data_IF_533594630103
#
_entry.id   IF_533594630103
#
_cell.length_a   1.000
_cell.length_b   1.000
_cell.length_c   1.000
_cell.angle_alpha   90.00
_cell.angle_beta   90.00
_cell.angle_gamma   90.00
#
_symmetry.space_group_name_H-M   'P 1'
#
loop_
_entity.id
_entity.type
_entity.pdbx_description
1 polymer ?
#
# COMPACT_ATOMS: atom_id res chain seq x y z
N UNK A 1 22.64 1.00 9.30
CA UNK A 1 22.83 0.17 8.24
C UNK A 1 23.36 1.43 7.35
N UNK A 2 24.40 0.40 6.24
CA UNK A 2 25.50 1.17 5.36
C UNK A 2 24.59 1.20 4.11
N UNK A 3 23.51 1.35 3.47
CA UNK A 3 22.54 0.77 2.42
C UNK A 3 22.38 -0.80 2.20
N UNK A 4 21.28 -0.52 1.48
CA UNK A 4 20.54 -2.29 1.28
C UNK A 4 19.83 -2.46 1.77
N UNK A 5 18.92 -3.56 1.25
CA UNK A 5 17.48 -4.52 2.04
C UNK A 5 18.26 -5.44 2.75
N UNK A 6 17.34 -6.20 4.19
CA UNK A 6 17.45 -6.80 4.80
C UNK A 6 16.32 -7.88 4.40
N UNK A 7 16.51 -9.33 3.53
CA UNK A 7 15.66 -10.16 3.62
C UNK A 7 15.23 -10.83 4.60
N UNK A 8 14.03 -10.96 5.25
CA UNK A 8 13.39 -11.48 6.40
C UNK A 8 13.46 -12.92 6.59
N UNK A 9 13.36 -13.67 5.24
CA UNK A 9 12.86 -14.85 5.10
C UNK A 9 12.17 -15.97 5.58
N UNK A 10 11.23 -15.38 6.22
CA UNK A 10 9.84 -16.09 7.43
C UNK A 10 10.40 -15.63 8.79
N UNK A 11 11.72 -14.66 8.87
CA UNK A 11 11.97 -14.27 10.04
C UNK A 11 11.27 -13.50 10.84
N UNK A 12 11.44 -13.15 12.17
CA UNK A 12 11.06 -12.08 13.05
C UNK A 12 12.39 -11.47 13.66
N UNK A 13 12.81 -10.17 12.96
CA UNK A 13 13.79 -9.13 12.82
C UNK A 13 13.19 -8.37 14.36
N UNK A 14 14.21 -8.18 15.21
CA UNK A 14 13.29 -7.30 16.46
C UNK A 14 14.45 -6.38 17.04
N UNK A 15 13.87 -5.25 17.07
CA UNK A 15 14.78 -3.91 17.86
C UNK A 15 14.35 -3.76 19.45
N UNK A 16 15.45 -3.93 20.27
CA UNK A 16 14.90 -3.87 21.78
C UNK A 16 14.65 -4.71 22.33
N UNK A 17 14.75 -5.42 23.61
CA UNK A 17 14.83 -6.06 24.33
C UNK A 17 13.43 -6.10 25.45
N UNK A 18 13.05 -4.95 25.43
CA UNK A 18 12.17 -4.67 26.54
C UNK A 18 11.64 -2.88 26.67
N UNK A 19 10.52 -2.76 27.30
CA UNK A 19 9.88 -1.21 27.49
C UNK A 19 11.33 0.06 28.00
N UNK A 20 11.87 -0.63 28.91
CA UNK A 20 12.94 -0.03 29.68
C UNK A 20 14.37 -0.39 28.61
N UNK A 21 14.50 -1.06 27.62
CA UNK A 21 15.37 -1.23 26.96
C UNK A 21 14.71 -1.37 24.85
N UNK A 22 14.10 -0.11 24.36
CA UNK A 22 13.01 -0.18 23.11
C UNK A 22 14.21 -0.54 22.16
N UNK A 23 15.19 0.17 21.98
CA UNK A 23 15.91 0.04 20.88
C UNK A 23 16.19 1.17 20.39
N UNK A 24 17.03 1.49 18.72
CA UNK A 24 16.62 2.29 18.14
C UNK A 24 17.41 1.92 16.65
N UNK A 25 16.41 2.66 15.62
CA UNK A 25 16.58 2.23 14.18
C UNK A 25 17.02 3.67 13.88
N UNK A 26 18.42 3.54 13.00
CA UNK A 26 18.98 4.53 12.49
C UNK A 26 19.15 4.16 11.39
N UNK A 27 19.09 4.28 10.17
CA UNK A 27 19.22 3.87 8.77
C UNK A 27 18.99 5.27 7.85
N UNK A 28 19.20 4.99 6.50
CA UNK A 28 19.19 6.23 5.53
C UNK A 28 18.55 6.10 4.18
N UNK A 29 19.09 4.25 4.28
CA UNK A 29 18.18 3.79 2.39
C UNK A 29 18.06 2.26 3.16
N UNK A 30 17.15 1.50 2.44
CA UNK A 30 17.20 0.47 2.61
C UNK A 30 15.57 -0.46 2.99
N UNK A 31 15.27 -1.60 2.90
CA UNK A 31 13.66 -1.48 3.10
C UNK A 31 14.19 -3.64 3.58
N UNK A 32 13.25 -3.76 5.10
CA UNK A 32 13.35 -5.29 4.70
C UNK A 32 12.03 -5.63 4.24
N UNK A 33 12.44 -6.62 3.17
CA UNK A 33 11.69 -7.38 2.04
C UNK A 33 11.40 -9.06 2.77
N UNK A 34 10.99 -9.34 1.83
CA UNK A 34 10.05 -10.69 2.03
C UNK A 34 9.43 -10.84 3.48
N UNK A 35 9.12 -12.42 2.56
CA UNK A 35 8.07 -13.13 4.03
C UNK A 35 8.51 -12.83 5.30
N UNK A 36 8.05 -12.89 6.66
CA UNK A 36 8.73 -11.94 8.51
C UNK A 36 8.06 -10.86 9.07
N UNK A 37 8.45 -10.42 9.94
CA UNK A 37 8.15 -9.24 10.49
C UNK A 37 9.36 -7.97 11.26
N UNK A 38 9.24 -7.51 11.15
CA UNK A 38 9.82 -6.70 12.22
C UNK A 38 8.87 -6.06 13.43
N UNK A 39 10.04 -6.03 14.45
CA UNK A 39 9.49 -6.39 15.46
C UNK A 39 10.13 -5.20 16.45
N UNK A 40 9.20 -3.76 17.02
CA UNK A 40 10.10 -3.27 17.76
C UNK A 40 9.13 -2.64 19.17
N UNK A 41 10.11 -3.02 20.25
CA UNK A 41 10.17 -2.33 21.29
C UNK A 41 9.54 0.04 21.47
N UNK A 42 8.94 0.26 21.99
CA UNK A 42 8.48 1.47 22.97
C UNK A 42 8.51 1.40 23.85
N UNK A 43 9.28 2.21 24.51
CA UNK A 43 9.08 2.72 25.77
C UNK A 43 7.39 3.38 26.56
N UNK A 44 7.36 3.85 27.54
CA UNK A 44 6.77 4.71 27.96
C UNK A 44 7.14 6.26 27.37
N UNK A 45 8.39 6.39 27.23
CA UNK A 45 8.38 7.98 27.20
C UNK A 45 9.37 8.12 25.93
N UNK A 46 9.73 9.59 25.77
CA UNK A 46 10.69 10.18 24.49
C UNK A 46 10.26 9.23 22.97
N UNK A 47 9.12 9.51 23.15
CA UNK A 47 8.02 8.55 21.78
C UNK A 47 8.57 9.76 20.86
N UNK A 48 7.96 9.41 19.43
CA UNK A 48 8.30 10.46 18.31
C UNK A 48 7.30 10.71 18.17
N UNK A 49 6.67 11.75 17.97
CA UNK A 49 5.87 13.18 18.11
C UNK A 49 5.26 13.59 16.60
N UNK A 50 6.57 13.04 15.79
CA UNK A 50 6.42 13.27 14.25
C UNK A 50 6.48 11.97 13.21
N UNK A 51 6.43 11.81 12.57
CA UNK A 51 6.37 10.67 11.38
C UNK A 51 7.26 10.34 11.44
N UNK A 52 8.14 9.13 12.42
CA UNK A 52 9.42 8.52 12.14
C UNK A 52 9.23 7.27 11.34
N UNK A 53 9.82 6.91 10.47
CA UNK A 53 10.00 5.82 9.63
C UNK A 53 10.04 4.47 10.56
N UNK A 54 9.48 4.34 11.29
CA UNK A 54 9.36 2.77 12.38
C UNK A 54 9.19 1.89 11.77
N UNK A 55 8.86 1.79 10.44
CA UNK A 55 9.09 0.44 10.39
C UNK A 55 9.62 0.55 8.25
N UNK A 56 10.49 0.52 8.16
CA UNK A 56 11.17 0.12 6.88
C UNK A 56 10.99 -0.93 5.72
N UNK A 57 9.49 -1.29 5.84
CA UNK A 57 9.28 -2.68 5.12
C UNK A 57 9.59 -2.12 3.63
N UNK A 58 9.64 -3.62 2.89
CA UNK A 58 9.53 -3.29 1.08
C UNK A 58 9.79 -4.10 0.31
N UNK A 59 9.40 -4.04 -1.25
CA UNK A 59 8.59 -4.96 -1.97
C UNK A 59 9.80 -4.70 -3.08
N UNK A 60 10.78 -5.90 -3.48
CA UNK A 60 11.40 -5.20 -4.61
C UNK A 60 12.71 -4.45 -4.04
N UNK A 61 12.37 -2.58 -5.12
CA UNK A 61 12.47 -1.46 -4.83
C UNK A 61 11.77 -0.33 -3.96
N UNK A 62 10.37 -0.87 -4.11
CA UNK A 62 9.67 -0.22 -3.52
C UNK A 62 9.68 0.15 -2.31
N UNK A 63 9.28 1.09 -1.65
CA UNK A 63 9.21 1.59 -0.23
C UNK A 63 7.24 1.07 0.45
N UNK A 64 7.41 0.18 1.60
CA UNK A 64 6.20 -0.01 1.98
C UNK A 64 6.24 0.22 3.46
N UNK A 65 6.95 1.30 3.49
CA UNK A 65 7.15 1.78 4.98
C UNK A 65 5.64 1.97 6.06
N UNK A 66 5.42 1.99 7.14
CA UNK A 66 5.14 2.73 8.19
C UNK A 66 5.67 3.08 9.11
N UNK A 67 5.16 4.50 9.08
CA UNK A 67 5.60 5.99 9.70
C UNK A 67 4.75 6.08 11.06
N UNK A 68 5.13 5.86 12.54
CA UNK A 68 4.50 6.08 13.44
C UNK A 68 4.50 7.27 14.22
N UNK A 69 3.47 7.99 14.54
CA UNK A 69 3.52 9.31 15.41
C UNK A 69 2.54 9.30 16.44
N UNK A 70 3.19 9.32 17.74
CA UNK A 70 2.13 9.32 19.18
C UNK A 70 1.71 10.73 19.27
N UNK A 71 0.27 10.83 19.77
CA UNK A 71 0.37 12.47 19.92
C UNK A 71 0.84 13.56 21.25
N UNK A 72 1.76 11.86 22.51
CA UNK A 72 2.68 12.46 23.25
C UNK A 72 3.87 12.29 22.92
N UNK A 73 4.60 12.96 23.56
CA UNK A 73 6.14 11.90 23.76
C UNK A 73 6.33 11.27 25.26
N UNK A 74 5.00 11.13 25.90
CA UNK A 74 4.68 9.92 26.81
C UNK A 74 3.55 8.93 26.62
N UNK A 75 3.13 8.33 27.42
CA UNK A 75 2.44 7.34 27.57
C UNK A 75 2.41 6.80 28.89
N UNK A 76 1.11 5.95 29.30
CA UNK A 76 0.77 5.10 30.48
C UNK A 76 2.14 4.11 30.41
N UNK A 77 2.00 2.95 29.44
CA UNK A 77 2.83 1.84 29.42
C UNK A 77 3.08 1.35 28.17
N UNK A 78 4.70 1.73 27.58
CA UNK A 78 5.30 0.70 26.25
C UNK A 78 4.62 -0.45 25.82
N UNK A 79 5.38 -1.17 24.95
CA UNK A 79 5.07 -2.35 24.46
C UNK A 79 5.78 -2.79 23.34
N UNK A 80 5.14 -3.51 22.51
CA UNK A 80 5.91 -4.19 21.08
C UNK A 80 5.03 -3.87 20.06
N UNK A 81 5.47 -3.41 18.94
CA UNK A 81 4.26 -3.46 17.91
C UNK A 81 5.25 -4.48 16.51
N UNK A 82 4.68 -5.49 15.62
CA UNK A 82 4.93 -5.99 14.73
C UNK A 82 4.35 -5.69 13.75
N UNK A 83 5.32 -5.43 12.21
CA UNK A 83 4.77 -5.31 11.15
C UNK A 83 5.33 -6.17 10.39
N UNK A 84 3.98 -6.67 8.98
CA UNK A 84 5.04 -7.75 8.55
C UNK A 84 4.04 -6.47 6.86
N UNK A 85 4.72 -7.58 6.12
CA UNK A 85 4.08 -6.52 4.76
C UNK A 85 3.91 -7.81 3.69
N UNK A 86 2.72 -8.26 3.27
CA UNK A 86 2.10 -9.27 2.02
C UNK A 86 2.04 -8.24 0.57
N UNK A 87 2.90 -8.56 -0.05
CA UNK A 87 3.13 -7.98 -1.66
C UNK A 87 2.43 -8.71 -2.79
N UNK A 88 1.44 -8.14 -3.11
CA UNK A 88 -0.02 -8.93 -3.63
C UNK A 88 -0.50 -8.29 -4.92
N UNK A 89 0.05 -8.06 -6.22
CA UNK A 89 -0.68 -7.10 -7.38
C UNK A 89 -1.79 -6.88 -7.36
N UNK A 90 -2.54 -6.16 -8.26
CA UNK A 90 -4.16 -5.77 -8.34
C UNK A 90 -4.77 -5.08 -7.08
N UNK A 91 -6.22 -5.00 -7.23
CA UNK A 91 -6.73 -4.56 -6.06
C UNK A 91 -8.29 -5.25 -6.17
N UNK A 92 -8.83 -5.15 -5.30
CA UNK A 92 -10.26 -6.10 -5.13
C UNK A 92 -11.20 -5.18 -4.62
N UNK A 93 -12.77 -5.52 -5.50
CA UNK A 93 -13.59 -4.51 -5.03
C UNK A 93 -14.16 -4.76 -3.66
N UNK A 94 -14.82 -3.96 -2.84
CA UNK A 94 -15.29 -3.80 -1.77
C UNK A 94 -16.46 -3.46 -1.73
N UNK A 95 -17.76 -3.69 -0.58
CA UNK A 95 -18.96 -3.19 -0.94
C UNK A 95 -18.89 -1.60 -0.23
N UNK A 96 -19.17 -0.48 -0.74
CA UNK A 96 -18.31 0.85 -0.92
C UNK A 96 -19.05 1.15 0.69
N UNK A 97 -18.23 1.90 1.19
CA UNK A 97 -18.30 2.40 2.43
C UNK A 97 -17.86 4.37 2.09
N UNK A 98 -18.26 4.99 2.95
CA UNK A 98 -17.95 5.88 3.45
C UNK A 98 -16.38 6.22 4.33
N UNK A 99 -15.61 7.02 3.95
CA UNK A 99 -14.22 7.13 5.39
C UNK A 99 -13.65 8.82 4.47
N UNK A 100 -14.48 9.98 6.19
CA UNK A 100 -14.49 11.54 5.67
C UNK A 100 -15.29 11.80 4.63
N UNK A 101 -14.82 12.38 3.25
CA UNK A 101 -15.44 12.36 2.23
C UNK A 101 -15.41 11.88 1.10
N UNK A 102 -14.71 10.32 1.19
CA UNK A 102 -14.48 9.84 0.67
C UNK A 102 -15.78 8.41 0.16
N UNK A 103 -16.16 8.22 -0.65
CA UNK A 103 -16.70 6.82 -1.00
C UNK A 103 -15.61 5.59 -1.39
N UNK A 104 -15.09 4.47 -0.63
CA UNK A 104 -14.12 3.85 -0.99
C UNK A 104 -15.13 2.46 -1.30
N UNK A 105 -14.66 1.91 -2.60
CA UNK A 105 -15.19 0.83 -3.43
C UNK A 105 -14.28 0.11 -3.49
N UNK A 106 -13.27 -0.22 -3.59
CA UNK A 106 -11.84 -1.21 -3.64
C UNK A 106 -10.95 -0.82 -2.52
N UNK A 107 -10.05 -1.70 -2.70
CA UNK A 107 -8.62 -1.94 -1.87
C UNK A 107 -8.03 -2.67 -2.62
N UNK A 108 -6.34 -2.02 -2.30
CA UNK A 108 -5.10 -3.22 -2.90
C UNK A 108 -4.96 -4.61 -2.45
N UNK A 109 -4.72 -5.28 -3.31
CA UNK A 109 -4.48 -6.74 -3.12
C UNK A 109 -3.48 -6.95 -1.57
N UNK A 110 -2.37 -5.91 -2.02
CA UNK A 110 -1.12 -5.66 -1.16
C UNK A 110 -1.47 -5.20 0.26
N UNK A 111 -0.76 -5.75 1.54
CA UNK A 111 -1.47 -5.31 3.12
C UNK A 111 -0.41 -5.09 3.98
N UNK A 112 -0.67 -4.96 4.81
CA UNK A 112 -0.12 -4.86 6.04
C UNK A 112 -0.30 -5.33 6.97
N UNK A 113 0.29 -6.08 7.57
CA UNK A 113 -0.46 -7.12 9.07
C UNK A 113 0.62 -6.45 10.16
N UNK A 114 -0.83 -5.62 11.18
CA UNK A 114 0.16 -5.27 12.45
C UNK A 114 -0.50 -5.70 13.83
N UNK A 115 0.33 -6.00 14.80
CA UNK A 115 -0.16 -6.50 16.16
C UNK A 115 0.56 -5.77 16.89
N UNK A 116 0.00 -6.42 18.15
CA UNK A 116 0.57 -5.45 19.16
C UNK A 116 0.55 -6.84 20.44
N UNK A 117 2.12 -6.18 21.30
CA UNK A 117 2.00 -6.80 22.76
C UNK A 117 2.22 -6.21 23.67
N UNK A 118 2.37 -6.75 25.15
CA UNK A 118 3.22 -6.79 26.08
C UNK A 118 2.13 -5.45 26.61
N UNK A 119 0.67 -5.49 26.90
CA UNK A 119 -0.25 -4.95 27.80
C UNK A 119 0.53 -3.32 27.15
N UNK A 120 0.52 -3.25 26.48
CA UNK A 120 0.71 -1.75 26.24
C UNK A 120 -1.06 -0.75 26.40
N UNK A 121 -0.35 0.27 27.00
CA UNK A 121 -1.42 1.27 27.28
C UNK A 121 -1.03 2.50 26.72
N UNK A 122 -1.69 3.31 26.17
CA UNK A 122 -1.99 4.47 25.67
C UNK A 122 -1.99 5.31 26.52
N UNK A 123 -3.23 5.10 27.00
CA UNK A 123 -4.13 6.19 28.44
C UNK A 123 -5.16 6.68 27.77
N UNK A 124 -4.91 8.22 27.84
CA UNK A 124 -6.08 8.93 26.73
C UNK A 124 -5.44 9.70 25.35
N UNK A 125 -4.58 8.99 25.11
CA UNK A 125 -3.33 9.42 24.32
C UNK A 125 -3.63 8.40 22.96
N UNK A 126 -2.89 8.79 21.65
CA UNK A 126 -3.75 8.50 20.19
C UNK A 126 -2.26 8.51 19.39
N UNK A 127 -2.28 7.80 18.68
CA UNK A 127 -1.42 7.24 17.16
C UNK A 127 -1.98 7.57 16.44
N UNK A 128 -0.95 8.28 15.45
CA UNK A 128 -1.08 8.28 14.09
C UNK A 128 0.12 7.48 12.67
N UNK A 129 -0.57 7.12 11.65
CA UNK A 129 -0.13 6.05 10.86
C UNK A 129 0.31 6.95 9.51
N UNK A 130 1.46 6.72 8.93
CA UNK A 130 1.80 7.00 7.39
C UNK A 130 2.27 5.74 6.86
N UNK A 131 1.26 5.25 5.93
CA UNK A 131 1.77 4.43 5.11
C UNK A 131 1.93 4.43 3.63
N UNK A 132 3.53 4.45 3.22
CA UNK A 132 3.83 4.18 1.96
C UNK A 132 3.69 3.23 1.18
N UNK A 133 2.98 3.70 -0.06
CA UNK A 133 2.54 2.62 -1.09
C UNK A 133 3.46 2.55 -2.45
N UNK A 134 4.94 3.25 -2.69
CA UNK A 134 5.18 2.97 -3.81
C UNK A 134 5.38 2.14 -4.93
N UNK A 135 4.75 2.54 -5.88
CA UNK A 135 4.55 1.15 -7.26
C UNK A 135 3.44 1.17 -6.87
N UNK A 136 1.99 1.75 -6.28
CA UNK A 136 0.70 1.12 -6.37
C UNK A 136 0.15 1.21 -7.39
N UNK A 137 -0.34 0.43 -8.53
CA UNK A 137 -1.34 0.44 -9.88
C UNK A 137 -2.16 0.98 -9.72
N UNK A 138 -2.48 1.71 -10.62
CA UNK A 138 -3.92 2.51 -10.54
C UNK A 138 -4.01 3.62 -10.36
N UNK A 139 -2.96 4.11 -9.52
CA UNK A 139 -2.86 5.67 -8.54
C UNK A 139 -2.96 6.62 -9.78
N UNK A 140 -4.00 7.65 -9.88
CA UNK A 140 -3.96 8.26 -10.86
C UNK A 140 -5.14 9.47 -10.09
N UNK A 141 -5.40 9.88 -8.60
CA UNK A 141 -5.45 10.85 -7.80
C UNK A 141 -5.40 10.32 -6.64
N UNK A 142 -4.38 11.37 -5.61
CA UNK A 142 -4.17 10.73 -4.35
C UNK A 142 -4.99 11.09 -3.38
N UNK A 143 -6.47 12.29 -3.69
CA UNK A 143 -7.21 12.76 -3.14
C UNK A 143 -8.27 11.63 -2.53
N UNK A 144 -8.15 11.03 -3.32
CA UNK A 144 -8.65 9.55 -3.46
C UNK A 144 -8.71 8.48 -2.62
N UNK A 145 -7.24 8.55 -1.98
CA UNK A 145 -6.95 7.47 -1.39
C UNK A 145 -6.70 7.15 0.59
N UNK A 146 -7.14 6.47 1.05
CA UNK A 146 -7.24 6.43 2.15
C UNK A 146 -6.47 4.59 2.78
N UNK A 147 -6.09 4.69 4.87
CA UNK A 147 -5.93 3.31 4.56
C UNK A 147 -7.40 2.61 5.45
N UNK A 148 -7.99 1.36 5.02
CA UNK A 148 -8.62 0.84 4.78
C UNK A 148 -8.57 -0.80 5.84
N UNK A 149 -9.66 -1.73 6.37
CA UNK A 149 -8.97 -3.31 6.72
C UNK A 149 -9.55 -3.68 5.67
N UNK A 150 -9.97 -5.03 5.35
CA UNK A 150 -10.00 -6.00 4.35
C UNK A 150 -11.54 -5.69 3.87
N UNK A 151 -12.01 -5.66 5.32
CA UNK A 151 -13.78 -5.60 4.66
C UNK A 151 -14.54 -4.34 5.38
N UNK A 152 -13.53 -3.16 5.68
CA UNK A 152 -14.17 -2.38 6.06
C UNK A 152 -13.42 -0.82 6.41
N UNK A 153 -13.90 0.06 7.09
CA UNK A 153 -12.70 1.33 7.42
C UNK A 153 -12.37 1.28 8.22
N UNK A 154 -11.00 1.64 8.65
CA UNK A 154 -10.07 1.96 9.37
C UNK A 154 -10.16 2.35 10.69
N UNK A 155 -9.52 2.29 11.56
CA UNK A 155 -10.10 3.10 12.90
C UNK A 155 -9.49 4.47 12.93
N UNK A 156 -9.86 5.19 14.09
CA UNK A 156 -9.14 6.72 14.20
C UNK A 156 -9.61 7.66 13.16
N UNK A 157 -9.51 8.45 12.35
CA UNK A 157 -9.55 9.95 11.77
C UNK A 157 -8.56 9.50 10.35
N UNK A 158 -10.12 10.22 9.27
CA UNK A 158 -9.20 10.54 8.02
C UNK A 158 -8.13 11.71 7.67
N UNK A 159 -7.10 11.14 7.69
CA UNK A 159 -6.01 12.65 6.75
C UNK A 159 -6.11 12.44 5.28
N UNK A 160 -6.23 13.33 4.44
CA UNK A 160 -5.56 12.86 3.25
C UNK A 160 -4.53 12.61 2.59
N UNK A 161 -4.15 11.42 1.85
CA UNK A 161 -2.92 10.73 0.52
C UNK A 161 -2.14 12.55 0.48
N UNK A 162 -0.73 12.01 0.92
CA UNK A 162 0.61 12.82 0.46
C UNK A 162 1.64 12.24 -0.37
N UNK A 163 2.47 12.70 -1.12
CA UNK A 163 3.33 12.22 -1.96
C UNK A 163 3.40 12.59 -3.02
N UNK A 164 3.61 11.47 -4.22
CA UNK A 164 2.95 11.07 -5.65
C UNK A 164 2.54 10.16 -6.16
N UNK A 165 1.80 9.94 -7.15
CA UNK A 165 1.20 9.06 -7.27
C UNK A 165 1.99 7.84 -7.72
N UNK A 166 3.36 7.81 -8.11
CA UNK A 166 4.51 6.67 -8.32
C UNK A 166 4.57 6.36 -6.44
N UNK A 167 4.36 7.34 -5.26
CA UNK A 167 4.56 7.28 -3.98
C UNK A 167 3.80 7.38 -3.10
N UNK A 168 2.47 6.84 -3.28
CA UNK A 168 1.38 7.87 -2.44
C UNK A 168 1.38 7.37 -0.92
N UNK A 169 1.33 8.47 0.05
CA UNK A 169 1.43 8.09 1.46
C UNK A 169 0.44 8.50 1.34
N UNK A 170 -0.62 7.53 2.59
CA UNK A 170 -2.06 7.28 3.15
C UNK A 170 -2.03 7.44 4.76
N UNK A 171 -2.45 8.30 5.44
CA UNK A 171 -2.83 8.89 6.61
C UNK A 171 -4.23 8.71 7.61
N UNK A 172 -3.57 7.78 9.14
CA UNK A 172 -4.98 7.84 9.88
C UNK A 172 -4.41 8.49 11.04
N UNK A 173 -4.69 9.47 11.99
CA UNK A 173 -4.79 9.96 13.46
C UNK A 173 -5.57 9.61 14.31
N UNK A 174 -5.75 9.64 15.08
CA UNK A 174 -6.45 9.59 16.43
C UNK A 174 -6.80 7.85 16.70
N UNK A 175 -5.80 6.97 16.38
CA UNK A 175 -6.02 5.58 16.79
C UNK A 175 -5.81 5.10 18.01
N UNK A 176 -6.69 4.35 18.98
CA UNK A 176 -6.69 4.12 19.24
C UNK A 176 -5.11 2.60 19.46
N UNK A 177 -4.41 2.13 20.66
CA UNK A 177 -3.63 0.78 20.22
C UNK A 177 -4.70 -0.51 19.59
N UNK A 178 -5.64 -0.92 19.77
CA UNK A 178 -6.26 -1.26 19.34
C UNK A 178 -6.98 -1.31 17.98
N UNK A 179 -6.74 -0.03 17.69
CA UNK A 179 -6.89 0.35 16.04
C UNK A 179 -6.03 0.34 15.51
N UNK A 180 -4.45 0.54 15.87
CA UNK A 180 -3.28 0.46 15.28
C UNK A 180 -2.78 -1.45 15.02
N UNK A 181 -2.89 -2.01 16.22
CA UNK A 181 -2.23 -3.29 16.01
C UNK A 181 -3.13 -4.15 17.26
N UNK A 182 -3.77 -5.29 16.34
CA UNK A 182 -4.79 -6.42 17.56
C UNK A 182 -3.71 -7.16 18.47
N UNK A 183 -4.13 -7.80 19.75
CA UNK A 183 -3.48 -8.14 20.10
C UNK A 183 -3.36 -10.06 20.25
N UNK A 184 -3.19 -10.35 21.10
CA UNK A 184 -2.89 -12.16 21.44
C UNK A 184 -2.73 -12.89 20.14
N UNK A 185 -1.96 -12.15 19.30
CA UNK A 185 -1.97 -12.83 17.64
C UNK A 185 -2.89 -12.43 16.82
N UNK A 186 -3.89 -11.82 16.62
CA UNK A 186 -5.14 -11.40 16.30
C UNK A 186 -4.69 -9.78 15.66
N UNK A 187 -3.65 -9.97 14.47
CA UNK A 187 -3.16 -8.38 14.27
C UNK A 187 -4.41 -7.91 13.19
N UNK A 188 -4.46 -6.39 12.84
CA UNK A 188 -5.31 -5.81 11.98
C UNK A 188 -4.75 -6.00 11.15
N UNK A 189 -5.06 -6.05 9.50
CA UNK A 189 -4.62 -6.08 8.21
C UNK A 189 -4.78 -5.04 7.42
N UNK A 190 -4.46 -3.87 7.35
CA UNK A 190 -4.45 -2.85 6.89
C UNK A 190 -4.20 -2.87 5.01
N UNK A 191 -4.84 -2.34 4.19
CA UNK A 191 -4.49 -2.12 2.66
C UNK A 191 -5.01 -0.69 2.23
N UNK A 192 -4.63 -0.30 1.07
CA UNK A 192 -4.98 0.74 0.28
C UNK A 192 -6.53 0.83 0.05
N UNK A 193 -6.90 1.70 0.52
CA UNK A 193 -8.77 2.25 -0.22
C UNK A 193 -8.36 2.92 -1.30
N UNK A 194 -9.13 3.02 -2.08
CA UNK A 194 -9.27 3.89 -3.39
C UNK A 194 -11.06 4.43 -3.58
N UNK A 195 -11.30 5.75 -3.77
CA UNK A 195 -12.23 5.72 -4.43
C UNK A 195 -12.46 5.60 -6.14
N UNK A 196 -13.58 5.88 -6.76
CA UNK A 196 -13.94 5.73 -8.33
C UNK A 196 -13.05 7.06 -8.96
N UNK A 197 -12.20 7.69 -8.14
CA UNK A 197 -11.41 8.58 -9.28
C UNK A 197 -9.74 7.64 -9.30
N UNK A 198 -9.65 6.93 -8.92
CA UNK A 198 -8.44 5.77 -9.14
C UNK A 198 -9.38 4.37 -9.74
N UNK A 199 -8.85 4.47 -11.52
CA UNK A 199 -9.23 3.26 -12.03
C UNK A 199 -8.58 1.57 -11.25
N UNK A 200 -9.55 0.72 -11.33
CA UNK A 200 -8.69 -0.89 -10.74
C UNK A 200 -7.96 -1.10 -11.77
N UNK A 201 -6.57 -1.03 -11.26
CA UNK A 201 -5.58 -1.79 -12.35
C UNK A 201 -5.71 -2.73 -12.95
N UNK A 202 -5.44 -2.85 -14.35
CA UNK A 202 -5.53 -3.82 -15.15
C UNK A 202 -4.24 -4.26 -15.59
N UNK A 203 -3.77 -5.33 -15.10
CA UNK A 203 -2.24 -5.90 -15.27
C UNK A 203 -2.13 -6.56 -16.51
N UNK A 204 -1.21 -6.43 -18.35
CA UNK A 204 -1.25 -7.29 -19.10
C UNK A 204 -0.40 -8.21 -18.55
N UNK A 205 -0.74 -9.82 -19.24
CA UNK A 205 -0.21 -11.20 -18.94
C UNK A 205 0.77 -10.70 -20.22
N UNK A 206 0.25 -10.82 -21.53
CA UNK A 206 0.80 -10.98 -22.88
C UNK A 206 0.10 -9.89 -23.41
N UNK A 207 0.86 -8.91 -24.56
CA UNK A 207 0.39 -8.54 -25.73
C UNK A 207 1.57 -8.83 -26.86
N UNK A 208 0.96 -9.28 -28.07
CA UNK A 208 1.40 -10.04 -29.36
C UNK A 208 0.63 -9.31 -30.29
N UNK A 209 1.16 -9.34 -31.13
CA UNK A 209 0.43 -9.01 -32.93
C UNK A 209 1.39 -9.31 -33.59
N UNK A 210 0.51 -10.14 -34.10
CA UNK A 210 0.67 -11.29 -35.65
C UNK A 210 0.07 -10.95 -36.55
N UNK A 211 0.63 -10.82 -37.87
CA UNK A 211 0.13 -10.52 -38.90
C UNK A 211 -0.17 -11.86 -39.24
N UNK A 212 -1.77 -11.22 -39.60
CA UNK A 212 -1.93 -12.36 -40.94
C UNK A 212 -2.79 -11.88 -42.21
N UNK A 213 -1.74 -12.53 -43.16
CA UNK A 213 -2.03 -11.63 -44.68
C UNK A 213 -2.27 -10.50 -44.71
N UNK A 214 -3.67 -9.38 -44.76
CA UNK A 214 -3.48 -8.56 -44.99
C UNK A 214 -4.11 -7.60 -43.10
N UNK A 215 -4.07 -8.40 -42.33
CA UNK A 215 -4.92 -8.42 -41.05
C UNK A 215 -3.96 -8.24 -39.85
N UNK A 216 -3.36 -7.46 -38.88
CA UNK A 216 -3.10 -7.52 -37.69
C UNK A 216 -3.88 -8.27 -36.62
N UNK A 217 -3.42 -9.59 -36.14
CA UNK A 217 -4.09 -9.98 -34.82
C UNK A 217 -3.61 -9.09 -33.63
N UNK A 218 -3.92 -8.67 -32.88
CA UNK A 218 -3.70 -8.23 -31.70
C UNK A 218 -4.18 -9.93 -30.60
N UNK A 219 -3.26 -10.23 -30.08
CA UNK A 219 -3.62 -11.08 -28.86
C UNK A 219 -3.40 -10.87 -27.44
N UNK A 220 -4.07 -10.22 -26.28
CA UNK A 220 -3.48 -10.00 -24.97
C UNK A 220 -3.92 -10.73 -24.15
N UNK A 221 -3.61 -11.08 -22.65
CA UNK A 221 -3.44 -11.85 -21.71
C UNK A 221 -3.78 -10.33 -20.88
N UNK A 222 -4.74 -10.99 -19.83
CA UNK A 222 -4.79 -9.73 -18.47
C UNK A 222 -4.61 -11.24 -17.10
N UNK A 223 -4.09 -10.42 -16.24
CA UNK A 223 -4.34 -11.64 -14.86
C UNK A 223 -4.98 -10.85 -14.45
N UNK A 224 -5.56 -9.59 -14.52
CA UNK A 224 -6.94 -9.31 -13.67
C UNK A 224 -7.85 -8.75 -14.48
N UNK A 225 -9.15 -8.06 -14.29
CA UNK A 225 -9.93 -7.27 -15.09
C UNK A 225 -11.17 -6.83 -14.02
N UNK A 226 -11.00 -6.66 -13.25
CA UNK A 226 -12.07 -6.36 -12.20
C UNK A 226 -12.57 -4.75 -12.43
N UNK A 227 -14.08 -4.54 -12.59
CA UNK A 227 -14.56 -3.37 -13.07
C UNK A 227 -13.44 -3.06 -14.17
N UNK A 228 -12.95 -3.52 -15.06
CA UNK A 228 -12.88 -2.99 -16.20
C UNK A 228 -14.03 -2.54 -17.28
N UNK A 229 -14.33 -1.48 -17.67
CA UNK A 229 -15.12 -1.25 -19.11
C UNK A 229 -14.87 -2.11 -19.92
N UNK A 230 -13.99 -1.62 -20.15
CA UNK A 230 -12.98 -2.66 -21.31
C UNK A 230 -11.14 -1.97 -21.83
N UNK A 231 -11.02 -2.41 -23.27
CA UNK A 231 -9.62 -1.69 -24.09
C UNK A 231 -9.97 -0.91 -25.26
N UNK A 232 -9.57 0.46 -24.85
CA UNK A 232 -9.50 1.17 -26.25
C UNK A 232 -8.52 0.90 -27.15
N UNK A 233 -8.41 0.21 -28.48
CA UNK A 233 -7.66 -0.30 -29.26
C UNK A 233 -7.49 0.84 -29.89
N UNK A 234 -6.30 1.46 -30.15
CA UNK A 234 -5.66 2.35 -31.08
C UNK A 234 -4.65 1.65 -32.33
N UNK A 235 -4.50 2.58 -33.25
CA UNK A 235 -3.72 2.05 -34.22
C UNK A 235 -2.83 3.65 -34.51
N UNK A 236 -1.78 3.72 -34.87
CA UNK A 236 -1.08 4.75 -36.14
C UNK A 236 -0.09 3.84 -37.26
N UNK A 237 -0.40 4.18 -38.08
CA UNK A 237 0.47 4.19 -39.41
C UNK A 237 1.81 4.79 -39.98
N UNK A 238 3.18 4.13 -39.61
CA UNK A 238 3.86 4.30 -40.51
C UNK A 238 3.85 5.01 -41.50
N UNK A 239 4.20 6.22 -42.16
CA UNK A 239 4.28 7.23 -43.53
C UNK A 239 5.81 6.51 -43.78
N UNK A 240 5.82 5.72 -44.93
CA UNK A 240 7.37 4.95 -45.65
C UNK A 240 8.13 6.07 -46.20
N UNK A 241 6.99 7.27 -46.81
CA UNK A 241 7.99 8.16 -47.33
C UNK A 241 9.01 9.01 -46.20
N UNK A 242 8.40 9.11 -45.17
CA UNK A 242 8.84 10.25 -44.03
C UNK A 242 9.75 9.31 -42.59
N UNK A 243 9.39 8.16 -42.53
CA UNK A 243 9.56 7.04 -41.72
C UNK A 243 8.54 7.72 -40.14
N UNK A 244 7.53 8.26 -40.68
CA UNK A 244 7.17 9.11 -39.11
C UNK A 244 5.91 8.16 -39.06
N UNK A 245 5.44 8.27 -37.56
CA UNK A 245 3.83 7.80 -37.57
C UNK A 245 3.00 8.49 -37.92
N UNK A 246 2.09 8.55 -37.53
CA UNK A 246 0.64 9.21 -37.97
C UNK A 246 0.36 9.50 -36.65
N UNK A 247 -0.75 10.03 -36.29
CA UNK A 247 -1.74 10.50 -35.04
C UNK A 247 -2.15 8.72 -34.82
N UNK A 248 -2.46 8.69 -33.46
CA UNK A 248 -3.12 7.40 -33.20
C UNK A 248 -4.51 7.41 -33.18
N UNK A 249 -4.89 6.49 -34.09
CA UNK A 249 -6.41 6.36 -34.29
C UNK A 249 -7.26 5.38 -33.62
N UNK A 250 -8.29 5.99 -33.19
CA UNK A 250 -9.04 4.76 -31.99
C UNK A 250 -9.85 4.16 -33.63
N UNK A 251 -9.59 2.58 -33.09
CA UNK A 251 -10.17 1.40 -34.18
C UNK A 251 -10.90 0.71 -33.33
N UNK A 252 -10.93 0.03 -32.21
CA UNK A 252 -12.16 -0.48 -31.74
C UNK A 252 -12.03 -0.46 -30.44
N UNK A 253 -13.01 -0.96 -29.50
CA UNK A 253 -13.29 -0.46 -28.10
C UNK A 253 -14.05 -2.28 -27.57
N UNK A 254 -13.13 -2.90 -26.67
CA UNK A 254 -13.28 -4.36 -26.31
C UNK A 254 -13.46 -4.50 -24.85
N UNK A 255 -14.54 -5.04 -24.63
CA UNK A 255 -15.47 -4.93 -23.36
C UNK A 255 -14.26 -5.89 -22.50
N UNK A 256 -14.29 -5.77 -21.10
CA UNK A 256 -13.35 -5.76 -20.18
C UNK A 256 -14.04 -7.44 -20.30
N UNK A 257 -13.49 -8.66 -20.01
CA UNK A 257 -13.85 -9.81 -20.03
C UNK A 257 -14.38 -10.13 -18.45
N UNK A 258 -14.66 -8.95 -17.66
CA UNK A 258 -15.25 -8.55 -16.34
C UNK A 258 -15.23 -9.81 -15.43
N UNK A 259 -14.13 -10.20 -14.99
CA UNK A 259 -14.37 -11.07 -13.63
C UNK A 259 -15.23 -11.26 -13.15
N UNK A 260 -16.72 -11.92 -12.97
CA UNK A 260 -17.49 -12.04 -11.82
C UNK A 260 -17.27 -12.21 -10.34
#
# INVERSE_FOLDING_TARGET
MKGGNIALNNNNFTIGSGTSEPGSLSYTSGYMTGSGSLKRWFGSSSLPTTYNYAFPMGAGTNGRGISIAFSNSSINSGGMISVSHNDLPGSTAITPFSDGSLTIDKRSNMNWYVTQSNNWSLGSRTVSIKIEAEGLEGVTDLSGLTIVKNNGKSGGSFISATGTTDKPQVNRSSLSISDLGGSNGNGNTFSIGASNGNPLPVTLLSFTVTTMKRDAVLNWATSMEINNKGFEVERSKKDESTGSFTAWEKIAFIGGAGST
#
